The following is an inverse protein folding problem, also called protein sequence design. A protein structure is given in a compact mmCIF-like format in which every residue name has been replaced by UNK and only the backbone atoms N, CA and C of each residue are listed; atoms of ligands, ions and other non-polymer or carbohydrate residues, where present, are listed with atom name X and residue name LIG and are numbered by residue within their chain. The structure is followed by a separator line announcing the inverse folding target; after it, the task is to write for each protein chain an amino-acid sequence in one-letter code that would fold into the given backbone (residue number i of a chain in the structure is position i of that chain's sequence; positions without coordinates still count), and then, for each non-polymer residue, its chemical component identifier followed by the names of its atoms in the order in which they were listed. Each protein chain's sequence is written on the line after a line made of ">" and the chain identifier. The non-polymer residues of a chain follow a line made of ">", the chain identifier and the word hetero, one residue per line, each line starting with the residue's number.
data_IF_554886356777
#
_entry.id   IF_554886356777
#
_cell.length_a   1.000
_cell.length_b   1.000
_cell.length_c   1.000
_cell.angle_alpha   90.00
_cell.angle_beta   90.00
_cell.angle_gamma   90.00
#
_symmetry.space_group_name_H-M   'P 1'
#
loop_
_entity.id
_entity.type
_entity.pdbx_description
1 polymer ?
#
# COMPACT_ATOMS: atom_id res chain seq x y z
N UNK A 1 -5.48 -20.24 10.31
CA UNK A 1 -5.88 -20.30 8.27
C UNK A 1 -4.57 -19.21 8.28
N UNK A 2 -3.85 -19.80 7.06
CA UNK A 2 -2.69 -18.55 6.81
C UNK A 2 -3.02 -17.32 6.70
N UNK A 3 -1.64 -16.26 7.37
CA UNK A 3 -2.13 -14.74 6.84
C UNK A 3 -1.70 -14.20 5.38
N UNK A 4 -2.76 -13.11 5.36
CA UNK A 4 -2.81 -13.05 4.10
C UNK A 4 -2.28 -11.68 3.99
N UNK A 5 -1.34 -11.02 3.09
CA UNK A 5 -1.12 -9.80 2.90
C UNK A 5 -1.34 -9.00 1.61
N UNK A 6 -1.56 -7.96 1.35
CA UNK A 6 -1.96 -6.85 0.49
C UNK A 6 -1.33 -5.85 0.43
N UNK A 7 -0.60 -6.41 -1.20
CA UNK A 7 0.87 -5.57 -1.11
C UNK A 7 0.08 -4.46 -2.56
N UNK A 8 0.51 -3.25 -1.62
CA UNK A 8 0.21 -2.26 -2.83
C UNK A 8 1.96 -1.48 -3.46
N UNK A 9 1.74 -1.51 -4.68
CA UNK A 9 3.22 -0.93 -5.16
C UNK A 9 3.00 -0.03 -5.88
N UNK A 10 3.96 0.76 -5.62
CA UNK A 10 3.58 2.70 -5.65
C UNK A 10 4.78 2.39 -7.19
N UNK A 11 4.70 2.69 -8.51
CA UNK A 11 5.79 3.25 -9.34
C UNK A 11 6.24 4.69 -8.95
N UNK A 12 7.28 5.01 -9.94
CA UNK A 12 8.31 6.58 -9.50
C UNK A 12 6.97 7.44 -9.91
N UNK A 13 6.29 8.39 -9.18
CA UNK A 13 6.08 9.59 -9.18
C UNK A 13 6.63 10.78 -9.99
N UNK A 14 6.27 11.32 -10.62
CA UNK A 14 6.42 12.52 -11.27
C UNK A 14 7.57 13.92 -10.54
N UNK A 15 6.74 13.97 -9.31
CA UNK A 15 7.20 14.95 -7.93
C UNK A 15 7.38 13.98 -6.80
N UNK A 16 8.15 13.52 -6.67
CA UNK A 16 8.60 11.96 -5.38
C UNK A 16 8.17 13.09 -4.09
N UNK A 17 8.22 14.28 -3.87
CA UNK A 17 8.51 14.83 -2.46
C UNK A 17 6.87 15.60 -2.37
N UNK A 18 6.00 15.77 -3.19
CA UNK A 18 4.57 16.10 -3.21
C UNK A 18 3.71 14.39 -3.20
N UNK A 19 4.69 13.37 -3.76
CA UNK A 19 3.81 12.10 -3.30
C UNK A 19 3.88 11.82 -1.71
N UNK A 20 5.43 12.00 -1.30
CA UNK A 20 5.50 11.57 0.24
C UNK A 20 4.85 12.64 0.66
N UNK A 21 4.93 13.77 0.67
CA UNK A 21 3.70 14.78 1.60
C UNK A 21 2.35 14.37 1.55
N UNK A 22 1.92 13.74 0.30
CA UNK A 22 0.26 13.15 0.45
C UNK A 22 0.08 12.24 1.26
N UNK A 23 1.04 11.23 0.47
CA UNK A 23 1.20 9.72 1.27
C UNK A 23 1.38 9.58 2.78
N UNK A 24 1.74 10.64 3.52
CA UNK A 24 2.13 10.54 4.68
C UNK A 24 0.91 11.57 5.80
N UNK A 25 0.62 12.73 5.10
CA UNK A 25 -0.68 13.59 5.44
C UNK A 25 -2.17 13.25 5.61
N UNK A 26 -2.56 12.76 4.53
CA UNK A 26 -3.56 12.09 4.07
C UNK A 26 -3.86 10.80 3.31
N UNK A 27 -3.14 10.09 2.80
CA UNK A 27 -3.59 8.59 2.40
C UNK A 27 -3.00 7.82 3.58
N UNK A 28 -2.33 8.18 4.53
CA UNK A 28 -1.59 6.84 6.13
C UNK A 28 -2.98 7.17 6.90
N UNK A 29 -3.13 8.08 7.15
CA UNK A 29 -4.76 8.56 7.99
C UNK A 29 -5.64 7.95 7.74
N UNK A 30 -6.33 7.70 6.28
CA UNK A 30 -7.29 7.28 5.67
C UNK A 30 -6.70 5.77 5.53
N UNK A 31 -6.24 5.32 5.22
CA UNK A 31 -5.63 3.51 5.15
C UNK A 31 -5.53 3.17 6.66
N UNK A 32 -4.92 4.34 7.84
CA UNK A 32 -5.11 3.51 9.19
C UNK A 32 -6.29 3.14 9.89
N UNK A 33 -7.72 3.93 9.04
CA UNK A 33 -8.35 3.51 9.69
C UNK A 33 -9.43 2.10 8.89
N UNK A 34 -8.68 1.44 7.94
CA UNK A 34 -8.95 0.34 7.42
C UNK A 34 -9.33 -1.11 9.38
N UNK A 35 -10.05 -1.72 9.00
CA UNK A 35 -10.46 -2.60 10.28
C UNK A 35 -9.89 -3.75 10.27
N UNK A 36 -9.53 -4.24 11.13
CA UNK A 36 -8.90 -5.43 11.28
C UNK A 36 -7.63 -6.16 10.55
N UNK A 37 -6.99 -5.02 10.48
CA UNK A 37 -5.33 -4.92 10.10
C UNK A 37 -4.59 -5.28 11.37
N UNK A 38 -3.80 -6.34 10.78
CA UNK A 38 -3.01 -7.02 12.08
C UNK A 38 -1.78 -6.10 11.98
N UNK A 39 -1.17 -5.72 11.10
CA UNK A 39 -0.04 -4.85 10.81
C UNK A 39 0.24 -4.22 9.10
N UNK A 40 0.43 -2.90 9.05
CA UNK A 40 1.18 -2.25 8.29
C UNK A 40 2.81 -1.91 8.45
N UNK A 41 3.04 -2.37 7.31
CA UNK A 41 4.67 -1.94 6.67
C UNK A 41 4.42 -1.19 5.49
N UNK A 42 5.39 -0.53 5.68
CA UNK A 42 5.69 0.87 4.77
C UNK A 42 6.96 0.64 4.13
N UNK A 43 7.27 0.40 2.53
CA UNK A 43 8.77 0.23 2.80
C UNK A 43 8.88 1.44 1.49
N UNK A 44 10.28 1.55 1.61
CA UNK A 44 10.61 2.80 0.64
C UNK A 44 11.42 1.85 -0.73
N UNK A 45 11.53 2.29 -2.22
CA UNK A 45 12.56 1.60 -2.93
C UNK A 45 13.48 2.28 -2.47
N UNK A 46 14.69 1.80 -2.86
CA UNK A 46 16.18 1.58 -2.53
C UNK A 46 17.06 1.67 -4.38
N UNK A 47 17.97 2.01 -4.65
CA UNK A 47 19.08 2.05 -6.01
C UNK A 47 19.20 -0.10 -5.50
N UNK A 48 19.28 -0.43 -6.63
CA UNK A 48 19.61 -1.62 -6.69
C UNK A 48 21.45 -1.48 -6.30
N UNK A 49 22.26 -2.77 -6.26
CA UNK A 49 23.52 -2.98 -6.03
C UNK A 49 24.40 -2.20 -7.31
N UNK A 50 23.84 -2.43 -8.82
CA UNK A 50 23.97 -1.66 -9.68
C UNK A 50 24.32 -0.40 -9.70
N UNK A 51 23.72 0.10 -8.90
CA UNK A 51 22.65 1.59 -8.96
C UNK A 51 21.25 1.58 -10.25
N UNK A 52 20.45 0.84 -10.65
CA UNK A 52 19.47 0.80 -11.32
C UNK A 52 18.45 1.16 -10.31
N UNK A 53 17.86 2.30 -10.69
CA UNK A 53 16.30 2.49 -9.93
C UNK A 53 15.57 1.42 -9.29
N UNK A 54 14.84 1.61 -8.65
CA UNK A 54 13.54 0.28 -8.07
C UNK A 54 12.61 0.61 -8.79
N UNK A 55 12.05 -1.18 -8.85
CA UNK A 55 11.13 -1.55 -9.48
C UNK A 55 9.83 -0.68 -9.17
N UNK A 56 9.86 -0.04 -8.08
CA UNK A 56 8.80 -0.16 -7.33
C UNK A 56 9.32 1.42 -6.28
N UNK A 57 8.67 2.63 -6.36
CA UNK A 57 9.25 3.69 -5.35
C UNK A 57 8.89 3.85 -3.74
N UNK A 58 7.66 2.91 -3.63
CA UNK A 58 7.18 2.86 -2.75
C UNK A 58 6.27 1.07 -2.48
N UNK A 59 6.67 0.45 -1.46
CA UNK A 59 5.54 -0.31 -0.71
C UNK A 59 4.94 -0.13 0.20
N UNK A 60 3.16 -0.57 0.10
CA UNK A 60 2.67 -0.90 1.13
C UNK A 60 1.94 -2.30 1.41
N UNK A 61 2.60 -2.74 2.89
CA UNK A 61 1.98 -4.19 2.65
C UNK A 61 1.23 -4.24 4.05
N UNK A 62 -0.27 -4.79 3.70
CA UNK A 62 -1.16 -5.12 4.86
C UNK A 62 -1.53 -6.30 5.50
N UNK A 63 -1.19 -6.43 6.09
CA UNK A 63 -1.80 -7.79 6.70
C UNK A 63 -2.62 -7.78 7.22
N UNK A 64 -3.24 -9.30 7.51
CA UNK A 64 -4.46 -9.88 7.55
C UNK A 64 -4.44 -10.84 8.35
N UNK A 65 -5.40 -11.31 9.35
CA UNK A 65 -5.39 -12.55 10.26
C UNK A 65 -5.49 -13.99 8.90
N UNK A 66 -6.25 -14.16 7.73
CA UNK A 66 -6.62 -14.74 7.25
C UNK A 66 -7.40 -13.87 5.76
N UNK A 67 -7.94 -14.67 4.77
CA UNK A 67 -8.26 -14.36 3.85
C UNK A 67 -9.81 -13.79 3.63
N UNK A 68 -10.81 -14.55 4.94
CA UNK A 68 -12.20 -14.28 5.44
C UNK A 68 -11.95 -12.49 5.72
N UNK A 69 -10.49 -12.37 6.75
CA UNK A 69 -11.21 -11.12 7.69
C UNK A 69 -10.57 -10.24 6.47
N UNK A 70 -9.28 -10.21 5.59
CA UNK A 70 -8.62 -9.29 4.35
C UNK A 70 -10.28 -9.25 3.96
N UNK A 71 -10.91 -10.26 3.33
CA UNK A 71 -12.20 -9.86 2.45
C UNK A 71 -12.93 -8.97 3.02
N UNK A 72 -13.71 -9.03 3.95
CA UNK A 72 -14.52 -8.29 4.88
C UNK A 72 -14.01 -6.79 5.38
N UNK A 73 -12.59 -6.56 6.01
CA UNK A 73 -11.85 -5.42 5.63
C UNK A 73 -12.13 -4.79 4.65
N UNK A 74 -11.39 -5.15 3.37
CA UNK A 74 -11.80 -4.82 2.18
C UNK A 74 -12.81 -3.75 1.40
N UNK A 75 -14.22 -4.46 1.98
CA UNK A 75 -15.29 -4.58 1.73
C UNK A 75 -16.07 -3.44 2.51
N UNK A 76 -15.16 -2.95 3.56
CA UNK A 76 -15.71 -1.87 4.52
C UNK A 76 -15.29 -0.62 3.75
N UNK A 77 -16.06 0.68 4.06
CA UNK A 77 -16.39 2.16 3.96
C UNK A 77 -14.55 2.84 3.88
N UNK A 78 -14.16 2.29 4.79
CA UNK A 78 -12.61 3.21 4.92
C UNK A 78 -11.64 2.57 3.85
N UNK A 79 -11.96 1.14 3.71
CA UNK A 79 -11.27 1.08 2.52
C UNK A 79 -10.96 1.53 0.82
N UNK A 80 -12.93 1.28 1.00
CA UNK A 80 -13.09 1.72 -0.63
C UNK A 80 -12.14 3.15 -0.04
N UNK A 81 -12.39 4.36 0.75
CA UNK A 81 -11.61 5.33 0.42
C UNK A 81 -10.23 5.52 0.23
N UNK A 82 -9.35 4.62 1.04
CA UNK A 82 -8.68 3.89 0.98
C UNK A 82 -7.79 3.73 -0.48
N UNK A 83 -8.54 3.44 -0.78
CA UNK A 83 -8.18 2.59 -2.31
C UNK A 83 -8.30 3.70 -3.17
N UNK A 84 -9.94 4.38 -3.35
CA UNK A 84 -10.18 6.07 -4.33
C UNK A 84 -9.29 6.87 -4.24
N UNK A 85 -8.71 6.87 -3.26
CA UNK A 85 -7.40 8.07 -2.43
C UNK A 85 -6.57 8.11 -3.79
N UNK A 86 -5.69 6.59 -4.01
CA UNK A 86 -4.96 6.27 -4.66
C UNK A 86 -4.52 7.05 -5.57
N UNK A 87 -5.56 7.73 -6.62
CA UNK A 87 -5.42 8.35 -7.95
C UNK A 87 -4.98 9.77 -7.59
N UNK A 88 -4.92 10.33 -6.44
CA UNK A 88 -4.91 11.41 -6.16
C UNK A 88 -3.53 12.02 -6.39
N UNK A 89 -2.98 11.04 -5.59
CA UNK A 89 -1.11 11.13 -5.40
C UNK A 89 -0.12 10.42 -5.79
N UNK A 90 -0.69 9.00 -6.63
CA UNK A 90 0.08 8.30 -7.58
C UNK A 90 0.15 8.05 -8.51
N UNK A 91 0.83 9.20 -9.26
CA UNK A 91 1.04 9.96 -10.68
C UNK A 91 1.97 8.83 -11.52
N UNK A 92 2.50 7.74 -10.93
CA UNK A 92 3.37 6.61 -11.40
C UNK A 92 2.63 5.86 -11.85
N UNK A 93 1.27 5.47 -10.83
CA UNK A 93 0.39 4.08 -10.62
C UNK A 93 0.74 3.58 -9.76
N UNK A 94 -0.19 2.74 -9.41
CA UNK A 94 0.42 1.47 -8.65
C UNK A 94 -1.01 0.51 -8.62
N UNK A 95 0.10 -0.87 -8.08
CA UNK A 95 -0.55 -2.12 -8.96
C UNK A 95 -0.98 -2.95 -7.21
N UNK A 96 -1.93 -3.90 -7.32
CA UNK A 96 -1.97 -4.81 -5.94
C UNK A 96 -1.98 -6.15 -6.16
N UNK A 97 -1.00 -6.53 -4.91
CA UNK A 97 -1.04 -7.76 -5.64
C UNK A 97 -1.27 -8.57 -3.72
N UNK A 98 -2.17 -9.47 -4.05
CA UNK A 98 -2.55 -10.14 -2.65
C UNK A 98 -1.43 -11.74 -2.56
N UNK A 99 -1.22 -11.70 -1.43
CA UNK A 99 -0.71 -12.97 -1.32
C UNK A 99 -0.64 -13.75 -0.06
N UNK A 100 -0.54 -15.11 0.33
CA UNK A 100 -0.63 -15.79 1.68
C UNK A 100 0.86 -15.89 2.41
N UNK A 101 0.79 -15.85 3.50
CA UNK A 101 2.43 -15.55 3.92
C UNK A 101 3.03 -17.10 3.73
N UNK A 102 4.10 -17.88 3.80
CA UNK A 102 4.24 -19.30 3.95
C UNK A 102 5.71 -19.09 4.87
#
# INVERSE_FOLDING_TARGET
>A
MAQVVVNVMYNAPVDPQAFEDYYAATHMPIAGMIPMVDKIVLLKGMEGPDGSAPAYYRMAQIYFADATTMATAMATAEAQAATSDIVNFATGGASVFIAEVV
#
